data_IF_843439682896
#
_entry.id   IF_843439682896
#
_cell.length_a   1.000
_cell.length_b   1.000
_cell.length_c   1.000
_cell.angle_alpha   90.00
_cell.angle_beta   90.00
_cell.angle_gamma   90.00
#
_symmetry.space_group_name_H-M   'P 1'
#
loop_
_entity.id
_entity.type
_entity.pdbx_description
1 polymer ?
#
# COMPACT_ATOMS: atom_id res chain seq x y z
N UNK A 1 43.23 -45.54 -47.80
CA UNK A 1 42.61 -44.07 -47.73
C UNK A 1 41.70 -44.21 -46.23
N UNK A 2 42.01 -43.96 -45.47
CA UNK A 2 41.48 -43.78 -44.10
C UNK A 2 40.26 -42.57 -44.52
N UNK A 3 38.92 -42.53 -44.11
CA UNK A 3 38.39 -40.95 -44.30
C UNK A 3 37.77 -41.14 -42.24
N UNK A 4 38.08 -40.07 -41.37
CA UNK A 4 38.08 -39.67 -40.29
C UNK A 4 36.43 -38.13 -40.16
N UNK A 5 35.68 -39.46 -39.56
CA UNK A 5 34.34 -38.34 -39.35
C UNK A 5 34.50 -37.59 -38.37
N UNK A 6 35.18 -35.91 -38.24
CA UNK A 6 35.25 -35.92 -36.94
C UNK A 6 33.36 -35.35 -36.50
N UNK A 7 33.02 -35.80 -35.37
CA UNK A 7 31.88 -35.35 -34.94
C UNK A 7 32.06 -33.97 -33.52
N UNK A 8 31.76 -32.84 -33.70
CA UNK A 8 31.45 -31.75 -32.84
C UNK A 8 30.37 -31.51 -32.65
N UNK A 9 30.80 -32.11 -30.86
CA UNK A 9 29.57 -31.58 -29.93
C UNK A 9 29.30 -30.62 -29.62
N UNK A 10 28.61 -29.44 -29.60
CA UNK A 10 28.14 -27.65 -29.34
C UNK A 10 27.66 -28.28 -27.68
N UNK A 11 28.58 -27.69 -27.13
CA UNK A 11 28.38 -27.77 -25.25
C UNK A 11 27.44 -26.91 -25.35
N UNK A 12 25.89 -26.68 -25.00
CA UNK A 12 25.14 -25.82 -24.90
C UNK A 12 25.54 -25.30 -23.42
N UNK A 13 25.93 -24.00 -23.04
CA UNK A 13 25.69 -23.63 -22.08
C UNK A 13 24.75 -23.38 -21.41
N UNK A 14 23.88 -24.21 -20.45
CA UNK A 14 22.86 -23.79 -19.57
C UNK A 14 23.09 -22.84 -18.57
N UNK A 15 22.87 -21.31 -18.93
CA UNK A 15 22.64 -20.52 -17.81
C UNK A 15 21.94 -20.49 -16.77
N UNK A 16 22.19 -20.34 -15.52
CA UNK A 16 21.14 -20.69 -14.47
C UNK A 16 20.55 -19.24 -14.64
N UNK A 17 19.13 -20.02 -15.01
CA UNK A 17 17.84 -19.28 -14.21
C UNK A 17 18.19 -18.57 -13.14
N UNK A 18 18.05 -16.54 -12.81
CA UNK A 18 18.27 -16.21 -11.41
C UNK A 18 16.80 -16.76 -11.04
N UNK A 19 16.59 -17.40 -10.52
CA UNK A 19 16.06 -17.12 -8.95
C UNK A 19 15.48 -16.32 -8.24
N UNK A 20 14.80 -15.19 -8.74
CA UNK A 20 14.33 -13.95 -8.01
C UNK A 20 13.93 -14.74 -7.16
N UNK A 21 14.12 -15.28 -5.57
CA UNK A 21 13.30 -15.03 -4.66
C UNK A 21 12.08 -14.50 -4.76
N UNK A 22 11.42 -15.81 -4.63
CA UNK A 22 9.97 -15.03 -4.51
C UNK A 22 9.98 -14.88 -2.74
N UNK A 23 10.04 -13.97 -2.47
CA UNK A 23 9.74 -13.12 -1.19
C UNK A 23 8.87 -14.53 -0.52
N UNK A 24 8.84 -14.84 0.58
CA UNK A 24 7.66 -15.66 1.53
C UNK A 24 7.03 -14.60 1.52
N UNK A 25 5.47 -14.97 1.12
CA UNK A 25 4.16 -14.37 1.72
C UNK A 25 3.89 -14.50 3.08
N UNK A 26 4.31 -14.68 3.52
CA UNK A 26 4.39 -14.01 5.30
C UNK A 26 5.57 -13.39 5.48
N UNK A 27 6.44 -12.72 4.43
CA UNK A 27 7.38 -11.41 4.97
C UNK A 27 6.53 -10.61 5.46
N UNK A 28 6.83 -9.90 7.09
CA UNK A 28 6.51 -8.70 7.61
C UNK A 28 6.10 -7.47 6.46
N UNK A 29 5.93 -6.81 6.58
CA UNK A 29 6.33 -5.22 6.22
C UNK A 29 7.29 -4.77 7.03
N UNK A 30 8.37 -4.45 6.47
CA UNK A 30 9.21 -3.59 7.25
C UNK A 30 8.96 -2.30 7.91
N UNK A 31 8.50 -2.33 9.77
CA UNK A 31 8.11 -0.91 10.14
C UNK A 31 8.67 -0.74 11.31
N UNK A 32 10.54 -1.36 11.17
CA UNK A 32 11.61 -0.71 11.89
C UNK A 32 11.74 0.86 12.24
N UNK A 33 11.40 1.66 11.22
CA UNK A 33 12.11 3.10 11.30
C UNK A 33 10.71 3.97 10.66
N UNK A 34 10.36 5.17 10.75
CA UNK A 34 9.53 5.79 9.76
C UNK A 34 10.05 5.93 8.20
N UNK A 35 10.83 5.59 8.12
CA UNK A 35 11.43 5.78 6.58
C UNK A 35 11.24 4.33 6.20
N UNK A 36 11.18 2.93 6.99
CA UNK A 36 10.50 1.74 6.05
C UNK A 36 9.13 1.72 5.91
N UNK A 37 8.74 2.01 7.30
CA UNK A 37 6.95 2.16 7.12
C UNK A 37 6.42 3.28 6.44
N UNK A 38 6.85 4.49 6.04
CA UNK A 38 6.15 5.27 5.42
C UNK A 38 6.42 4.91 4.13
N UNK A 39 7.61 4.38 3.68
CA UNK A 39 7.58 3.67 2.15
C UNK A 39 6.72 2.58 1.67
N UNK A 40 7.17 1.97 2.80
CA UNK A 40 6.09 0.37 2.64
C UNK A 40 4.54 0.49 2.73
N UNK A 41 3.61 1.44 3.47
CA UNK A 41 2.73 2.29 3.28
C UNK A 41 2.33 2.91 1.98
N UNK A 42 3.16 3.66 1.47
CA UNK A 42 2.91 4.32 0.34
C UNK A 42 2.80 3.28 -0.97
N UNK A 43 3.83 2.41 -0.95
CA UNK A 43 4.09 1.28 -1.81
C UNK A 43 2.66 -0.07 -2.25
N UNK A 44 2.68 -0.06 -1.20
CA UNK A 44 1.47 -1.35 -0.50
C UNK A 44 0.00 -0.80 -0.97
N UNK A 45 0.11 0.60 -0.75
CA UNK A 45 -1.00 1.20 -1.18
C UNK A 45 -1.33 1.31 -2.50
N UNK A 46 -0.79 1.92 -3.29
CA UNK A 46 -0.16 1.66 -4.92
C UNK A 46 -0.34 0.42 -5.41
N UNK A 47 0.74 -0.57 -4.74
CA UNK A 47 0.12 -2.18 -5.26
C UNK A 47 -1.61 -2.25 -5.32
N UNK A 48 -2.35 -1.86 -4.54
CA UNK A 48 -3.48 -1.96 -3.86
C UNK A 48 -3.94 -1.60 -4.80
N UNK A 49 -4.03 -0.01 -5.59
CA UNK A 49 -4.67 0.57 -6.79
C UNK A 49 -4.43 0.08 -7.65
N UNK A 50 -3.28 -0.20 -8.47
CA UNK A 50 -2.64 -0.89 -9.53
C UNK A 50 -3.74 -1.96 -9.58
N UNK A 51 -3.70 -2.75 -9.38
CA UNK A 51 -4.63 -4.31 -8.78
C UNK A 51 -6.12 -3.77 -8.80
N UNK A 52 -6.09 -2.78 -8.58
CA UNK A 52 -7.68 -2.33 -9.09
C UNK A 52 -8.42 -1.67 -10.53
N UNK A 53 -6.93 -1.29 -11.16
CA UNK A 53 -7.06 -0.90 -12.67
C UNK A 53 -6.98 -2.08 -13.53
N UNK A 54 -6.52 -3.67 -13.21
CA UNK A 54 -6.21 -4.63 -14.02
C UNK A 54 -7.62 -4.87 -14.27
N UNK A 55 -7.69 -5.28 -15.57
CA UNK A 55 -9.34 -6.08 -16.09
C UNK A 55 -9.65 -7.61 -15.30
N UNK A 56 -8.74 -7.85 -14.96
CA UNK A 56 -8.53 -9.40 -14.48
C UNK A 56 -8.36 -9.97 -13.14
N UNK A 57 -9.57 -9.27 -12.18
CA UNK A 57 -9.20 -9.74 -10.49
C UNK A 57 -9.49 -10.83 -10.40
N UNK A 58 -8.73 -11.55 -10.85
CA UNK A 58 -8.61 -13.42 -10.77
C UNK A 58 -8.53 -13.80 -8.98
N UNK A 59 -8.48 -14.93 -8.59
CA UNK A 59 -8.34 -15.47 -6.98
C UNK A 59 -7.20 -14.99 -6.52
N UNK A 60 -6.06 -14.68 -7.67
CA UNK A 60 -4.98 -14.21 -7.31
C UNK A 60 -4.65 -12.89 -6.56
N UNK A 61 -4.62 -12.15 -7.56
CA UNK A 61 -5.22 -10.86 -7.12
C UNK A 61 -6.09 -10.04 -5.77
N UNK A 62 -6.99 -11.28 -5.74
CA UNK A 62 -8.04 -11.10 -5.05
C UNK A 62 -7.48 -11.55 -3.12
N UNK A 63 -6.45 -12.50 -3.16
CA UNK A 63 -5.98 -13.11 -2.25
C UNK A 63 -4.87 -12.01 -2.12
N UNK A 64 -3.91 -11.30 -2.74
CA UNK A 64 -2.87 -10.42 -2.62
C UNK A 64 -2.79 -9.38 -1.87
N UNK A 65 -4.44 -8.93 -2.08
CA UNK A 65 -5.05 -7.26 -1.84
C UNK A 65 -5.59 -7.79 -0.22
N UNK A 66 -6.31 -9.28 -0.19
CA UNK A 66 -6.44 -9.45 1.28
C UNK A 66 -5.23 -8.99 2.52
N UNK A 67 -3.98 -9.64 1.90
CA UNK A 67 -2.50 -9.50 2.59
C UNK A 67 -2.08 -8.13 2.42
N UNK A 68 -2.22 -7.59 1.70
CA UNK A 68 -1.70 -6.00 1.58
C UNK A 68 -2.70 -4.76 2.13
N UNK A 69 -4.17 -5.09 2.37
CA UNK A 69 -4.58 -4.87 3.22
C UNK A 69 -4.09 -4.72 4.81
N UNK A 70 -3.94 -6.14 5.29
CA UNK A 70 -3.47 -6.12 6.26
C UNK A 70 -2.15 -6.12 6.76
N UNK A 71 -1.22 -5.19 6.06
CA UNK A 71 -0.22 -4.51 6.25
C UNK A 71 -0.29 -2.94 6.06
N UNK A 72 -1.67 -2.73 5.61
CA UNK A 72 -1.41 -1.09 5.60
C UNK A 72 -2.43 -0.87 6.67
N UNK A 73 -3.33 -1.87 7.40
CA UNK A 73 -3.94 -1.47 8.65
C UNK A 73 -2.54 -1.90 9.60
N UNK A 74 -2.21 -2.79 9.69
CA UNK A 74 -0.73 -2.84 10.64
C UNK A 74 0.21 -1.02 10.86
N UNK A 75 -0.19 -0.90 9.77
CA UNK A 75 0.67 0.25 9.77
C UNK A 75 -0.14 1.87 10.61
N UNK A 76 -0.99 1.47 11.18
CA UNK A 76 -1.92 2.07 11.78
C UNK A 76 -2.22 1.64 13.38
N UNK A 77 -2.19 3.28 14.32
CA UNK A 77 -2.16 3.07 15.49
C UNK A 77 -3.69 2.82 15.79
N UNK A 78 -4.49 1.63 15.46
CA UNK A 78 -5.95 1.78 15.43
C UNK A 78 -6.85 1.23 16.94
N UNK A 79 -5.50 1.61 18.46
CA UNK A 79 -5.79 1.29 19.66
C UNK A 79 -7.32 1.58 20.28
N UNK A 80 -7.41 3.07 19.80
CA UNK A 80 -8.78 4.19 20.01
C UNK A 80 -9.95 3.22 19.22
N UNK A 81 -10.11 3.15 18.48
CA UNK A 81 -10.70 2.28 17.30
C UNK A 81 -11.50 1.34 17.95
N UNK A 82 -12.96 0.88 17.77
CA UNK A 82 -13.37 -0.07 18.43
C UNK A 82 -13.42 -1.59 17.57
N UNK A 83 -13.31 -2.49 17.97
CA UNK A 83 -13.34 -3.47 17.64
C UNK A 83 -13.74 -3.93 16.18
N UNK A 84 -15.29 -3.84 15.96
CA UNK A 84 -16.18 -3.78 14.96
C UNK A 84 -16.19 -2.79 14.04
N UNK A 85 -15.07 -1.78 14.35
CA UNK A 85 -14.99 -0.71 13.41
C UNK A 85 -13.42 -0.47 12.77
N UNK A 86 -12.59 -1.47 13.15
CA UNK A 86 -11.16 -1.60 12.65
C UNK A 86 -10.56 -1.81 11.47
N UNK A 87 -11.72 -2.73 10.61
CA UNK A 87 -11.64 -2.47 9.21
C UNK A 87 -11.61 -1.39 8.34
N UNK A 88 -13.16 -1.14 8.89
CA UNK A 88 -13.87 0.18 8.25
C UNK A 88 -13.03 1.50 8.60
N UNK A 89 -12.85 1.86 9.32
CA UNK A 89 -12.07 2.99 9.91
C UNK A 89 -10.51 3.13 9.11
N UNK A 90 -9.67 2.13 10.03
CA UNK A 90 -8.72 1.99 9.30
C UNK A 90 -8.47 2.12 7.80
N UNK A 91 -9.22 1.55 7.24
CA UNK A 91 -9.21 1.18 5.71
C UNK A 91 -9.65 3.23 5.04
N UNK A 92 -10.22 3.81 5.68
CA UNK A 92 -10.86 4.79 5.17
C UNK A 92 -9.59 5.74 5.62
N UNK A 93 -8.72 5.70 6.92
CA UNK A 93 -7.71 6.38 7.22
C UNK A 93 -6.65 6.44 6.20
N UNK A 94 -5.94 5.03 6.04
CA UNK A 94 -5.14 4.86 5.00
C UNK A 94 -5.56 5.23 3.47
N UNK A 95 -6.34 5.48 3.26
CA UNK A 95 -6.93 6.11 2.02
C UNK A 95 -6.95 7.34 2.28
N UNK A 96 -7.36 8.35 3.12
CA UNK A 96 -7.03 9.71 3.61
C UNK A 96 -5.84 10.12 3.43
N UNK A 97 -4.79 9.14 4.20
CA UNK A 97 -3.65 9.25 4.27
C UNK A 97 -3.03 9.08 3.16
N UNK A 98 -2.69 8.06 2.27
CA UNK A 98 -2.37 7.94 0.65
C UNK A 98 -2.72 9.43 0.34
N UNK A 99 -3.79 9.58 -0.06
CA UNK A 99 -4.32 10.79 -1.04
C UNK A 99 -3.36 12.25 -0.31
N UNK A 100 -2.94 12.40 0.95
CA UNK A 100 -2.21 13.65 1.65
C UNK A 100 -1.06 13.31 1.52
N UNK A 101 -0.38 12.15 1.06
CA UNK A 101 0.97 12.23 0.53
C UNK A 101 1.43 12.03 -0.11
N UNK A 102 0.26 11.94 -1.45
CA UNK A 102 0.70 12.09 -2.66
C UNK A 102 0.37 13.65 -3.12
N UNK A 103 0.24 14.46 -2.47
CA UNK A 103 -0.33 15.39 -2.60
C UNK A 103 0.70 16.58 -1.94
N UNK A 104 1.57 16.14 -0.62
CA UNK A 104 2.38 16.83 -0.63
C UNK A 104 3.62 17.19 -0.38
N UNK A 105 4.81 17.82 -0.21
CA UNK A 105 6.16 17.59 -0.44
C UNK A 105 6.41 16.81 0.33
N UNK A 106 7.55 15.86 0.38
CA UNK A 106 7.75 14.55 1.24
C UNK A 106 9.26 15.28 1.71
N UNK A 107 9.78 14.74 2.56
CA UNK A 107 11.22 15.02 2.69
C UNK A 107 12.30 14.06 2.06
N UNK A 108 13.46 14.39 1.77
CA UNK A 108 14.55 13.76 0.43
C UNK A 108 14.36 12.13 1.56
N UNK A 109 14.08 10.81 0.61
CA UNK A 109 14.59 9.73 1.57
C UNK A 109 15.37 9.61 2.64
N UNK A 110 16.84 10.25 2.62
CA UNK A 110 17.41 10.21 3.38
C UNK A 110 17.51 10.95 5.20
N UNK A 111 16.52 12.21 4.83
CA UNK A 111 15.79 12.68 6.22
C UNK A 111 14.96 12.70 6.57
N UNK A 112 14.63 11.15 6.28
CA UNK A 112 13.73 10.47 7.17
C UNK A 112 14.40 9.17 7.75
N UNK A 113 14.09 9.31 9.24
CA UNK A 113 15.04 8.58 10.01
C UNK A 113 14.86 7.08 9.53
N UNK A 114 15.69 6.23 9.43
CA UNK A 114 16.15 4.83 8.85
C UNK A 114 16.14 3.91 10.32
N UNK A 115 16.05 2.89 10.25
CA UNK A 115 16.32 2.04 11.26
C UNK A 115 17.51 2.04 12.46
N UNK A 116 18.61 2.40 11.82
CA UNK A 116 20.21 2.81 12.23
C UNK A 116 20.17 4.60 12.90
N UNK A 117 19.44 4.63 12.69
CA UNK A 117 19.41 6.63 13.08
C UNK A 117 18.30 6.26 14.24
N UNK A 118 16.93 5.47 13.96
CA UNK A 118 16.31 5.50 15.51
C UNK A 118 17.28 4.86 16.70
N UNK A 119 17.65 3.77 16.37
CA UNK A 119 18.94 3.08 17.37
C UNK A 119 19.97 4.26 17.43
N UNK A 120 20.61 4.75 16.74
CA UNK A 120 21.52 5.87 17.69
C UNK A 120 20.54 6.86 17.95
N UNK A 121 19.88 7.45 17.32
CA UNK A 121 18.91 8.72 18.07
C UNK A 121 17.88 8.83 19.32
N UNK A 122 18.11 7.03 19.42
CA UNK A 122 16.95 6.41 20.63
C UNK A 122 15.34 7.04 20.15
N UNK A 123 15.16 7.04 18.67
CA UNK A 123 13.57 7.82 18.59
C UNK A 123 12.45 7.22 18.57
N UNK A 124 11.48 7.69 19.13
CA UNK A 124 10.75 7.10 19.73
C UNK A 124 8.89 7.71 18.32
N UNK A 125 9.29 8.70 18.33
CA UNK A 125 7.97 9.93 17.37
C UNK A 125 8.99 10.71 16.61
N UNK A 126 8.09 10.21 15.33
CA UNK A 126 9.25 11.22 14.51
C UNK A 126 7.46 11.60 13.59
N UNK A 127 7.87 13.35 13.50
CA UNK A 127 7.08 14.13 13.00
C UNK A 127 7.03 14.10 11.71
N UNK A 128 6.37 14.01 10.82
CA UNK A 128 6.91 14.31 9.02
C UNK A 128 7.05 15.59 8.65
N UNK A 129 8.07 16.57 8.36
CA UNK A 129 8.22 17.82 8.39
C UNK A 129 7.23 18.98 7.85
N UNK A 130 6.14 19.76 7.99
CA UNK A 130 5.56 20.90 8.42
C UNK A 130 4.04 20.37 7.99
N UNK A 131 4.09 19.24 8.90
CA UNK A 131 2.43 18.73 9.08
C UNK A 131 2.31 17.85 10.90
N UNK A 132 1.18 17.93 10.45
CA UNK A 132 0.73 17.34 11.66
C UNK A 132 1.32 15.55 11.91
N UNK A 133 1.30 15.15 11.12
CA UNK A 133 0.79 13.33 10.33
C UNK A 133 2.80 12.91 11.45
N UNK A 134 2.40 12.04 12.39
CA UNK A 134 2.87 12.17 13.04
C UNK A 134 3.35 10.13 13.02
N UNK A 135 4.15 9.52 12.88
CA UNK A 135 4.81 8.09 13.43
C UNK A 135 5.46 7.69 14.95
N UNK A 136 4.92 7.05 15.83
CA UNK A 136 5.46 6.61 16.91
C UNK A 136 5.64 4.85 16.68
N UNK A 137 6.92 5.05 17.74
CA UNK A 137 7.05 3.48 17.84
C UNK A 137 6.29 3.06 19.06
N UNK A 138 5.80 1.77 19.07
CA UNK A 138 4.86 0.68 19.38
C UNK A 138 5.59 0.32 20.72
N UNK A 139 5.08 0.58 21.74
CA UNK A 139 6.23 0.68 23.62
C UNK A 139 6.01 -0.92 23.85
N UNK A 140 4.49 -1.66 24.01
CA UNK A 140 4.48 -2.41 24.49
C UNK A 140 3.48 -3.83 23.41
N UNK A 141 3.61 -5.04 23.70
CA UNK A 141 2.87 -5.95 23.17
C UNK A 141 3.67 -7.14 21.77
N UNK A 142 3.10 -7.96 21.21
CA UNK A 142 3.54 -8.54 20.24
C UNK A 142 4.58 -7.68 19.09
N UNK A 143 3.65 -6.29 18.96
CA UNK A 143 4.21 -5.60 18.08
C UNK A 143 5.43 -4.59 18.19
N UNK A 144 5.63 -4.68 19.36
CA UNK A 144 6.90 -3.58 20.74
C UNK A 144 7.98 -3.30 19.63
N UNK A 145 8.19 -1.98 18.96
CA UNK A 145 9.05 -2.11 18.20
C UNK A 145 9.25 -1.48 16.91
N UNK A 146 7.37 -1.75 16.59
CA UNK A 146 7.07 -1.31 14.97
C UNK A 146 6.90 0.04 15.43
N UNK A 147 7.15 0.85 14.03
CA UNK A 147 6.89 2.62 13.57
C UNK A 147 5.21 2.46 13.42
N UNK A 148 4.23 3.09 13.77
CA UNK A 148 3.00 2.63 12.94
C UNK A 148 2.86 4.37 12.95
N UNK A 149 1.63 5.15 12.20
CA UNK A 149 1.32 6.02 11.99
C UNK A 149 0.09 6.16 13.78
N UNK A 150 0.30 7.41 14.20
CA UNK A 150 -0.32 7.58 15.42
C UNK A 150 -1.74 7.79 15.76
N UNK A 151 -1.86 7.42 16.52
CA UNK A 151 -3.82 7.42 17.00
C UNK A 151 -4.38 8.85 16.32
N UNK A 152 -3.87 9.66 17.06
CA UNK A 152 -4.17 11.30 16.46
C UNK A 152 -4.01 11.51 15.16
N UNK A 153 -3.06 10.75 14.43
CA UNK A 153 -3.10 11.13 13.11
C UNK A 153 -4.08 10.31 11.77
N UNK A 154 -4.26 9.38 12.90
CA UNK A 154 -5.56 8.54 11.97
C UNK A 154 -6.77 9.04 12.42
N UNK A 155 -6.51 9.42 13.05
CA UNK A 155 -8.07 9.98 13.56
C UNK A 155 -8.71 11.47 12.52
N UNK A 156 -7.18 12.26 12.86
CA UNK A 156 -7.64 13.61 11.98
C UNK A 156 -7.18 13.17 10.49
N UNK A 157 -7.17 12.16 10.14
CA UNK A 157 -6.67 11.76 8.75
C UNK A 157 -7.34 12.49 7.72
N UNK A 158 -9.15 12.22 7.78
CA UNK A 158 -9.91 12.56 6.82
C UNK A 158 -9.75 14.29 7.09
N UNK A 159 -9.00 15.07 8.24
CA UNK A 159 -9.30 16.58 8.54
C UNK A 159 -7.88 16.87 7.69
N UNK A 160 -7.14 16.14 7.66
CA UNK A 160 -5.57 16.21 6.61
C UNK A 160 -6.42 16.67 5.16
N UNK A 161 -6.71 15.46 4.72
CA UNK A 161 -7.03 15.21 3.71
C UNK A 161 -8.02 16.51 2.68
N UNK A 162 -9.06 16.57 3.53
CA UNK A 162 -9.84 17.69 3.53
C UNK A 162 -9.01 19.21 3.30
N UNK A 163 -7.96 19.68 3.43
CA UNK A 163 -7.28 20.49 3.71
C UNK A 163 -6.58 20.43 2.21
N UNK A 164 -5.72 19.30 1.79
CA UNK A 164 -4.99 18.97 0.65
C UNK A 164 -5.48 18.61 -0.67
N UNK A 165 -7.19 18.52 -0.72
CA UNK A 165 -7.62 18.01 -1.97
C UNK A 165 -7.70 18.62 -3.12
N UNK A 166 -7.76 20.13 -2.55
CA UNK A 166 -7.61 20.55 -4.04
C UNK A 166 -6.48 20.83 -4.81
N UNK A 167 -5.04 20.32 -4.04
CA UNK A 167 -3.76 20.70 -4.23
C UNK A 167 -3.46 19.43 -5.87
N UNK A 168 -2.90 19.87 -6.44
CA UNK A 168 -2.20 18.82 -7.60
C UNK A 168 -1.65 17.34 -6.96
N UNK A 169 -1.71 15.81 -7.90
CA UNK A 169 -0.72 15.06 -7.18
C UNK A 169 0.30 15.37 -7.38
N UNK A 170 1.43 15.00 -6.84
CA UNK A 170 2.61 15.18 -7.02
C UNK A 170 3.28 14.05 -8.20
N UNK A 171 4.15 14.57 -9.22
CA UNK A 171 4.56 14.14 -10.53
C UNK A 171 4.76 12.59 -10.44
N UNK A 172 5.25 12.20 -9.10
CA UNK A 172 5.45 10.77 -8.72
C UNK A 172 4.37 9.50 -8.10
N UNK A 173 3.24 10.80 -8.06
CA UNK A 173 2.42 9.91 -7.09
C UNK A 173 1.63 8.18 -7.86
N UNK A 174 1.98 7.37 -6.99
CA UNK A 174 1.34 6.34 -7.21
C UNK A 174 0.19 5.37 -7.77
N UNK A 175 -0.91 6.45 -6.78
CA UNK A 175 -2.23 6.31 -6.66
C UNK A 175 -3.44 7.36 -6.70
N UNK A 176 -3.00 7.99 -8.40
CA UNK A 176 -3.88 9.55 -7.89
C UNK A 176 -5.38 8.88 -8.05
N UNK A 177 -6.33 9.79 -7.94
CA UNK A 177 -7.86 9.14 -7.84
C UNK A 177 -7.86 7.97 -7.60
N UNK A 178 -7.38 7.56 -5.96
CA UNK A 178 -7.62 6.35 -4.82
C UNK A 178 -8.65 6.76 -4.45
N UNK A 179 -9.31 8.38 -3.15
CA UNK A 179 -10.25 8.34 -2.93
C UNK A 179 -11.86 8.32 -3.73
N UNK A 180 -11.54 9.07 -4.73
CA UNK A 180 -12.76 8.67 -5.81
C UNK A 180 -12.84 7.23 -6.10
N UNK A 181 -11.98 6.37 -6.87
CA UNK A 181 -12.32 5.00 -6.98
C UNK A 181 -12.67 4.09 -5.56
N UNK A 182 -12.28 4.65 -4.38
CA UNK A 182 -12.77 3.76 -2.86
C UNK A 182 -14.07 4.65 -2.59
N UNK A 183 -14.62 5.47 -2.60
CA UNK A 183 -16.31 6.21 -2.99
C UNK A 183 -17.03 5.51 -3.66
N UNK A 184 -16.37 5.47 -5.27
CA UNK A 184 -17.35 5.10 -6.00
C UNK A 184 -17.06 3.52 -5.77
N UNK A 185 -16.25 2.38 -5.27
CA UNK A 185 -16.67 0.93 -4.63
C UNK A 185 -17.13 0.77 -3.68
N UNK A 186 -17.91 1.91 -2.97
CA UNK A 186 -19.15 1.56 -1.89
C UNK A 186 -18.29 2.20 -0.42
N UNK A 187 -17.36 2.70 -0.62
CA UNK A 187 -16.78 3.08 0.42
C UNK A 187 -16.71 1.87 1.95
N UNK A 188 -16.70 2.45 3.25
CA UNK A 188 -16.91 1.70 3.96
C UNK A 188 -18.28 0.93 4.07
N UNK A 189 -19.29 1.75 3.83
CA UNK A 189 -20.67 1.92 3.82
C UNK A 189 -21.59 1.13 3.20
N UNK A 190 -20.79 0.65 1.72
CA UNK A 190 -21.76 -0.11 1.01
C UNK A 190 -20.92 -2.21 1.19
N UNK A 191 -21.59 -2.91 1.49
CA UNK A 191 -20.74 -4.63 1.90
C UNK A 191 -20.60 -4.91 0.27
N UNK A 192 -19.53 -5.57 0.22
CA UNK A 192 -19.34 -6.12 -1.24
C UNK A 192 -19.84 -7.57 -1.79
N UNK A 193 -20.85 -7.92 -0.50
CA UNK A 193 -21.95 -8.98 -0.32
C UNK A 193 -23.37 -7.99 -1.31
N UNK A 194 -23.64 -6.97 -0.86
CA UNK A 194 -24.77 -6.22 -0.92
C UNK A 194 -24.21 -5.85 -2.86
N UNK A 195 -23.30 -5.34 -2.94
CA UNK A 195 -22.89 -5.24 -4.35
C UNK A 195 -22.46 -6.08 -5.30
N UNK A 196 -22.89 -7.82 -4.88
CA UNK A 196 -22.60 -8.73 -5.37
C UNK A 196 -23.96 -9.55 -5.76
N UNK A 197 -25.26 -8.98 -4.97
CA UNK A 197 -26.67 -8.77 -4.64
C UNK A 197 -27.48 -8.51 -5.43
N UNK A 198 -26.58 -7.18 -5.95
CA UNK A 198 -27.30 -6.51 -6.97
C UNK A 198 -27.65 -7.20 -8.14
N UNK A 199 -28.87 -6.69 -9.24
CA UNK A 199 -29.04 -7.47 -10.21
C UNK A 199 -28.15 -7.27 -11.25
N UNK A 200 -27.98 -7.57 -12.10
CA UNK A 200 -26.75 -7.55 -13.32
C UNK A 200 -27.15 -6.04 -14.16
N UNK A 201 -28.48 -5.72 -14.03
CA UNK A 201 -28.40 -4.15 -14.49
C UNK A 201 -27.47 -2.93 -13.54
N UNK A 202 -27.69 -3.20 -12.13
CA UNK A 202 -26.71 -2.76 -11.66
C UNK A 202 -25.42 -2.69 -12.08
N UNK A 203 -24.13 -3.61 -12.49
CA UNK A 203 -23.23 -4.43 -12.26
C UNK A 203 -22.70 -3.86 -13.49
N UNK A 204 -23.77 -3.40 -14.90
CA UNK A 204 -23.37 -2.45 -15.71
C UNK A 204 -22.42 -1.38 -15.61
N UNK A 205 -21.31 -0.88 -16.34
CA UNK A 205 -20.79 0.02 -16.51
C UNK A 205 -21.03 0.75 -18.18
N UNK A 206 -22.16 1.92 -17.37
CA UNK A 206 -22.69 2.86 -18.40
C UNK A 206 -21.76 3.59 -19.13
N UNK A 207 -21.51 2.64 -20.49
CA UNK A 207 -20.63 3.18 -21.23
C UNK A 207 -21.95 4.29 -21.96
N UNK A 208 -21.35 5.52 -21.78
CA UNK A 208 -21.94 6.48 -22.16
C UNK A 208 -20.99 6.74 -23.98
N UNK A 209 -22.34 6.35 -24.73
CA UNK A 209 -22.65 7.12 -26.34
C UNK A 209 -21.07 6.91 -26.87
N UNK A 210 -21.09 7.35 -28.39
CA UNK A 210 -22.22 7.21 -29.75
C UNK A 210 -21.56 7.46 -30.77
N UNK A 211 -22.12 6.82 -31.92
CA UNK A 211 -21.54 6.85 -33.07
C UNK A 211 -22.14 6.35 -34.19
N UNK A 212 -23.31 6.80 -34.97
CA UNK A 212 -22.98 6.20 -36.54
C UNK A 212 -24.19 4.98 -36.78
#
# INVERSE_FOLDING_TARGET
MRAALIVSIALAAVAPASAAERESPLVPLDMSSPRATLHGFMETVDRIAANFREPDRGRAVRAENVRLLERILRCLDLSAVPPSLVDSQGREAAVHLKEVLDRIELPSPEAIPDADAVKTGAIDRWRLPGTEIVLVRVATGARAGDFVFSADTVDRAAEFFARVRALPYRADAGSPGLFDAYVQLGGWMIPEWFIRSLPEWAHAQIGGGAGG
#
